data_IF_310060425709
#
_entry.id   IF_310060425709
#
_cell.length_a   1.000
_cell.length_b   1.000
_cell.length_c   1.000
_cell.angle_alpha   90.00
_cell.angle_beta   90.00
_cell.angle_gamma   90.00
#
_symmetry.space_group_name_H-M   'P 1'
#
loop_
_entity.id
_entity.type
_entity.pdbx_description
1 polymer ?
#
# COMPACT_ATOMS: atom_id res chain seq x y z
N UNK A 1 -19.45 -46.43 -16.48
CA UNK A 1 -19.58 -45.69 -16.79
C UNK A 1 -19.92 -43.83 -15.92
N UNK A 2 -21.15 -44.33 -15.71
CA UNK A 2 -21.63 -42.88 -14.95
C UNK A 2 -20.48 -42.46 -13.26
N UNK A 3 -20.13 -43.51 -12.43
CA UNK A 3 -19.42 -43.25 -11.43
C UNK A 3 -18.04 -42.55 -11.76
N UNK A 4 -17.33 -42.73 -13.10
CA UNK A 4 -16.34 -42.14 -13.84
C UNK A 4 -16.33 -40.71 -13.82
N UNK A 5 -17.80 -39.87 -14.65
CA UNK A 5 -18.17 -38.84 -14.89
C UNK A 5 -18.23 -37.78 -13.31
N UNK A 6 -19.07 -38.13 -12.42
CA UNK A 6 -19.30 -37.65 -10.98
C UNK A 6 -17.97 -37.68 -10.73
N UNK A 7 -16.90 -38.54 -10.52
CA UNK A 7 -15.76 -37.70 -10.32
C UNK A 7 -15.25 -37.21 -10.57
N UNK A 8 -15.15 -36.78 -12.47
CA UNK A 8 -14.23 -35.78 -12.87
C UNK A 8 -15.11 -34.45 -13.01
N UNK A 9 -16.47 -34.69 -12.86
CA UNK A 9 -16.79 -33.08 -12.05
C UNK A 9 -16.61 -32.47 -10.78
N UNK A 10 -16.69 -33.86 -10.09
CA UNK A 10 -16.07 -33.47 -8.60
C UNK A 10 -14.79 -32.73 -8.43
N UNK A 11 -13.66 -33.41 -9.29
CA UNK A 11 -12.39 -33.10 -9.48
C UNK A 11 -12.15 -31.51 -9.95
N UNK A 12 -12.90 -31.39 -11.15
CA UNK A 12 -13.10 -30.25 -11.81
C UNK A 12 -13.83 -29.24 -10.75
N UNK A 13 -14.43 -29.45 -10.28
CA UNK A 13 -15.18 -28.40 -9.16
C UNK A 13 -14.31 -27.64 -8.36
N UNK A 14 -13.26 -28.84 -7.43
CA UNK A 14 -12.38 -28.61 -6.60
C UNK A 14 -11.19 -27.37 -7.28
N UNK A 15 -10.91 -27.65 -8.70
CA UNK A 15 -10.15 -27.26 -9.17
C UNK A 15 -10.30 -25.25 -9.82
N UNK A 16 -11.91 -25.46 -9.73
CA UNK A 16 -12.10 -24.56 -10.54
C UNK A 16 -12.71 -23.41 -8.96
N UNK A 17 -12.65 -23.84 -8.05
CA UNK A 17 -12.84 -22.95 -6.57
C UNK A 17 -11.18 -22.96 -6.54
N UNK A 18 -9.99 -23.46 -6.04
CA UNK A 18 -8.81 -23.08 -6.43
C UNK A 18 -8.38 -21.69 -7.33
N UNK A 19 -8.81 -22.17 -8.23
CA UNK A 19 -8.44 -21.04 -9.40
C UNK A 19 -9.62 -19.71 -8.92
N UNK A 20 -10.52 -19.40 -8.41
CA UNK A 20 -10.99 -18.16 -8.37
C UNK A 20 -10.45 -17.66 -7.13
N UNK A 21 -9.82 -17.97 -6.19
CA UNK A 21 -9.04 -17.82 -4.94
C UNK A 21 -8.16 -16.97 -5.55
N UNK A 22 -7.53 -17.11 -6.62
CA UNK A 22 -6.21 -16.91 -6.65
C UNK A 22 -6.40 -15.18 -7.44
N UNK A 23 -7.07 -14.36 -7.33
CA UNK A 23 -7.76 -13.01 -7.95
C UNK A 23 -8.55 -12.16 -7.05
N UNK A 24 -7.42 -11.37 -6.36
CA UNK A 24 -7.78 -9.93 -6.07
C UNK A 24 -6.81 -9.23 -5.07
N UNK A 25 -5.63 -9.26 -5.50
CA UNK A 25 -4.67 -8.70 -5.22
C UNK A 25 -4.81 -7.21 -5.90
N UNK A 26 -6.00 -6.38 -6.01
CA UNK A 26 -6.12 -5.38 -6.57
C UNK A 26 -4.66 -4.45 -6.73
N UNK A 27 -5.01 -4.76 -8.24
CA UNK A 27 -3.39 -3.44 -8.68
C UNK A 27 -3.67 -2.14 -7.54
N UNK A 28 -2.07 -1.61 -7.00
CA UNK A 28 -2.72 -0.03 -6.36
C UNK A 28 -3.38 1.01 -7.51
N UNK A 29 -4.45 1.60 -7.34
CA UNK A 29 -4.92 2.50 -8.18
C UNK A 29 -4.60 4.08 -7.29
N UNK A 30 -4.15 4.63 -8.70
CA UNK A 30 -3.42 5.68 -8.08
C UNK A 30 -4.67 6.87 -8.94
N UNK A 31 -5.09 7.40 -7.76
CA UNK A 31 -6.34 8.76 -8.43
C UNK A 31 -5.83 9.88 -7.97
N UNK A 32 -5.76 11.18 -9.15
CA UNK A 32 -5.41 12.68 -8.98
C UNK A 32 -6.84 13.19 -8.28
N UNK A 33 -6.58 13.33 -7.05
CA UNK A 33 -7.71 14.39 -6.03
C UNK A 33 -7.64 15.79 -6.97
N UNK A 34 -6.94 16.41 -6.93
CA UNK A 34 -6.30 17.61 -7.51
C UNK A 34 -4.84 17.71 -7.55
N UNK A 35 -4.72 19.11 -8.22
CA UNK A 35 -2.89 19.23 -8.19
C UNK A 35 -2.27 18.88 -7.07
N UNK A 36 -1.05 18.54 -7.54
CA UNK A 36 -0.30 18.23 -6.21
C UNK A 36 -1.18 17.21 -4.94
N UNK A 37 -2.15 16.53 -5.42
CA UNK A 37 -2.83 15.75 -4.22
C UNK A 37 -3.26 14.34 -4.99
N UNK A 38 -2.94 13.77 -4.85
CA UNK A 38 -3.23 11.99 -5.06
C UNK A 38 -3.77 10.72 -3.69
N UNK A 39 -4.60 10.51 -4.02
CA UNK A 39 -5.10 9.36 -3.62
C UNK A 39 -4.36 7.94 -4.32
N UNK A 40 -3.98 6.78 -3.63
CA UNK A 40 -3.38 5.51 -4.04
C UNK A 40 -4.13 4.41 -2.91
N UNK A 41 -5.20 4.28 -3.85
CA UNK A 41 -5.51 2.68 -3.28
C UNK A 41 -4.74 1.52 -3.40
N UNK A 42 -4.49 1.10 -2.08
CA UNK A 42 -3.34 -0.24 -2.04
C UNK A 42 -3.83 -1.76 -1.76
N UNK A 43 -5.08 -1.82 -1.97
CA UNK A 43 -5.86 -2.58 -1.42
C UNK A 43 -6.54 -2.67 -0.04
N UNK A 44 -7.03 -3.71 0.64
CA UNK A 44 -7.28 -4.10 1.85
C UNK A 44 -8.10 -2.95 2.65
N UNK A 45 -8.94 -2.38 1.73
CA UNK A 45 -9.65 -1.36 2.62
C UNK A 45 -8.77 0.07 2.83
N UNK A 46 -7.22 0.41 2.68
CA UNK A 46 -6.69 0.90 2.96
C UNK A 46 -5.98 1.96 1.65
N UNK A 47 -6.17 3.27 2.05
CA UNK A 47 -5.67 4.09 1.00
C UNK A 47 -4.47 5.02 2.15
N UNK A 48 -3.52 5.49 0.83
CA UNK A 48 -2.68 6.46 0.97
C UNK A 48 -2.71 7.47 0.24
N UNK A 49 -2.54 9.03 1.04
CA UNK A 49 -2.71 10.03 0.52
C UNK A 49 -1.11 10.68 0.19
N UNK A 50 -0.45 11.07 -1.11
CA UNK A 50 0.33 11.78 -1.51
C UNK A 50 0.24 13.37 -1.40
N UNK A 51 0.93 13.59 -0.93
CA UNK A 51 0.74 15.28 -1.13
C UNK A 51 2.76 15.89 -1.64
N UNK A 52 2.65 16.40 -2.52
CA UNK A 52 3.74 16.83 -3.22
C UNK A 52 4.08 18.33 -3.22
N UNK A 53 4.72 18.41 -1.94
CA UNK A 53 5.33 20.12 -1.84
C UNK A 53 6.12 20.22 -2.80
N UNK A 54 6.70 21.74 -2.87
CA UNK A 54 7.82 22.21 -3.24
C UNK A 54 9.03 21.48 -3.14
N UNK A 55 9.59 21.16 -1.94
CA UNK A 55 10.55 20.42 -1.84
C UNK A 55 10.53 18.99 -1.54
N UNK A 56 9.82 18.59 -1.14
CA UNK A 56 9.77 17.45 -0.50
C UNK A 56 8.06 16.48 -0.79
N UNK A 57 8.20 15.29 -0.78
CA UNK A 57 6.47 14.38 -0.46
C UNK A 57 6.13 14.21 1.03
N UNK A 58 4.74 14.68 0.89
CA UNK A 58 4.48 14.21 2.46
C UNK A 58 3.29 12.97 2.08
N UNK A 59 3.40 11.62 2.83
CA UNK A 59 2.77 10.47 2.47
C UNK A 59 1.34 10.98 3.83
N UNK A 60 0.41 10.52 3.80
CA UNK A 60 -0.92 10.43 4.56
C UNK A 60 -0.93 9.00 4.69
N UNK A 61 -0.84 8.25 5.97
CA UNK A 61 -0.65 7.18 5.45
C UNK A 61 0.74 6.46 5.63
N UNK A 62 1.08 4.92 6.16
CA UNK A 62 1.69 4.27 5.64
C UNK A 62 1.91 3.25 4.97
N UNK A 63 0.46 2.69 4.77
CA UNK A 63 0.08 1.45 4.44
C UNK A 63 1.16 -0.14 5.40
N UNK A 64 1.02 -1.01 4.96
CA UNK A 64 1.92 -1.87 5.52
C UNK A 64 2.83 -2.91 4.91
N UNK A 65 3.70 -3.33 5.19
CA UNK A 65 4.76 -4.39 4.58
C UNK A 65 5.26 -3.71 3.63
N UNK A 66 6.69 -4.88 3.19
CA UNK A 66 7.57 -4.16 2.43
C UNK A 66 6.84 -3.91 1.00
N UNK A 67 5.94 -5.00 0.86
CA UNK A 67 5.77 -4.97 -0.80
C UNK A 67 4.69 -3.85 -1.30
N UNK A 68 3.68 -3.43 -0.50
CA UNK A 68 3.26 -2.51 -0.28
C UNK A 68 3.71 -1.06 -0.33
N UNK A 69 4.77 -0.90 0.76
CA UNK A 69 5.67 -0.05 0.72
C UNK A 69 6.65 0.57 -0.66
N UNK A 70 7.22 -0.86 -1.08
CA UNK A 70 7.75 -0.33 -2.21
C UNK A 70 6.48 -0.01 -3.54
N UNK A 71 6.00 -0.34 -3.70
CA UNK A 71 4.66 -0.04 -4.70
C UNK A 71 4.13 1.87 -4.35
N UNK A 72 4.00 2.06 -3.25
CA UNK A 72 3.76 3.00 -2.37
C UNK A 72 5.29 4.75 -3.33
N UNK A 73 6.46 3.96 -2.60
CA UNK A 73 7.63 4.62 -3.63
C UNK A 73 7.31 4.67 -5.32
N UNK A 74 7.26 3.49 -5.69
CA UNK A 74 6.94 3.60 -7.33
C UNK A 74 5.91 4.24 -7.81
N UNK A 75 4.85 4.43 -7.13
CA UNK A 75 3.72 5.52 -7.41
C UNK A 75 3.93 6.74 -6.85
N UNK A 76 4.79 7.14 -5.81
CA UNK A 76 5.64 8.61 -5.73
C UNK A 76 6.42 9.10 -7.22
N UNK A 77 7.29 7.83 -6.92
CA UNK A 77 8.23 7.82 -8.44
C UNK A 77 7.41 8.23 -9.69
N UNK A 78 6.56 7.71 -10.05
CA UNK A 78 6.26 8.58 -11.10
C UNK A 78 5.11 9.84 -11.50
N UNK A 79 5.16 9.77 -9.87
CA UNK A 79 4.29 11.77 -10.24
C UNK A 79 5.57 12.62 -10.16
N UNK A 80 7.04 12.42 -9.22
CA UNK A 80 7.77 13.20 -9.09
C UNK A 80 8.88 12.46 -8.13
N UNK A 81 10.45 12.99 -8.64
CA UNK A 81 11.72 12.78 -8.29
C UNK A 81 12.26 13.30 -6.92
N UNK A 82 11.09 14.16 -6.38
CA UNK A 82 11.25 14.86 -4.59
C UNK A 82 11.37 13.67 -3.76
N UNK A 83 11.89 13.51 -2.66
CA UNK A 83 12.14 13.23 -1.79
C UNK A 83 10.87 12.93 -0.75
N UNK A 84 10.54 11.56 -0.27
CA UNK A 84 9.42 11.82 0.67
C UNK A 84 10.08 11.85 1.95
N UNK A 85 9.36 12.87 2.67
CA UNK A 85 10.19 13.59 3.86
C UNK A 85 9.33 13.25 5.14
N UNK A 86 8.10 13.67 4.62
CA UNK A 86 7.05 13.22 6.30
C UNK A 86 6.39 12.02 5.82
N UNK A 87 5.52 11.09 7.00
CA UNK A 87 4.20 10.42 6.97
C UNK A 87 3.62 10.91 8.26
N UNK A 88 2.01 11.08 7.85
CA UNK A 88 1.09 11.56 8.95
C UNK A 88 -0.04 10.81 8.80
N UNK A 89 0.24 10.09 9.81
CA UNK A 89 -0.91 8.98 10.19
C UNK A 89 -2.09 9.89 10.96
N UNK A 90 -3.51 9.37 10.83
CA UNK A 90 -4.47 9.19 11.03
C UNK A 90 -5.29 9.04 12.61
N UNK A 91 -4.68 7.20 12.41
CA UNK A 91 -4.91 7.03 13.91
C UNK A 91 -3.95 5.65 13.71
N UNK A 92 -4.32 5.09 14.39
CA UNK A 92 -2.88 3.71 15.22
C UNK A 92 -3.64 2.39 14.73
N UNK A 93 -3.68 2.06 13.47
CA UNK A 93 -4.41 0.58 13.31
C UNK A 93 -2.68 0.13 12.50
N UNK A 94 -3.14 -1.27 12.16
CA UNK A 94 -1.55 -1.79 11.43
C UNK A 94 -1.60 -1.33 10.09
N UNK A 95 -2.40 -1.98 9.25
CA UNK A 95 -2.69 -1.45 8.26
C UNK A 95 -2.38 -0.17 8.15
N UNK A 96 -2.35 1.06 8.77
CA UNK A 96 -2.05 2.45 8.20
C UNK A 96 -0.65 2.48 8.59
N UNK A 97 -0.03 2.15 9.99
CA UNK A 97 0.89 2.65 10.41
C UNK A 97 2.25 1.60 10.73
N UNK A 98 1.95 0.41 10.04
CA UNK A 98 2.70 -0.81 10.07
C UNK A 98 4.17 -0.75 9.10
N UNK A 99 3.74 0.47 7.83
CA UNK A 99 4.98 0.93 7.05
C UNK A 99 5.97 2.39 7.58
N UNK A 100 5.60 2.82 8.86
CA UNK A 100 6.46 3.90 9.93
C UNK A 100 7.44 3.43 9.36
N UNK A 101 7.94 2.29 10.32
CA UNK A 101 9.77 2.06 10.50
C UNK A 101 10.80 1.90 8.84
N UNK A 102 9.67 1.92 7.74
CA UNK A 102 10.10 1.61 6.43
C UNK A 102 10.60 3.12 5.41
N UNK A 103 9.37 3.89 6.21
CA UNK A 103 10.02 5.42 5.62
C UNK A 103 10.74 6.34 6.52
N UNK A 104 10.65 5.75 7.75
CA UNK A 104 11.78 5.90 8.59
C UNK A 104 13.46 5.67 8.34
N UNK A 105 13.16 4.52 8.20
CA UNK A 105 14.83 4.15 8.34
C UNK A 105 15.50 4.19 6.81
N UNK A 106 14.38 4.05 5.92
CA UNK A 106 15.46 4.69 4.24
C UNK A 106 15.18 5.79 3.73
N UNK A 107 15.62 6.71 4.84
CA UNK A 107 16.12 7.92 5.13
C UNK A 107 17.79 8.33 5.29
N UNK A 108 18.42 8.31 4.03
CA UNK A 108 20.12 7.92 3.87
C UNK A 108 20.31 8.98 5.10
N UNK A 109 21.37 8.36 5.93
CA UNK A 109 22.55 9.09 6.82
C UNK A 109 22.20 9.96 7.37
N UNK A 110 21.27 9.89 7.89
CA UNK A 110 21.15 11.32 9.15
C UNK A 110 20.29 11.21 10.66
N UNK A 111 20.99 10.80 11.66
CA UNK A 111 20.76 11.00 12.49
C UNK A 111 19.38 11.05 13.57
N UNK A 112 19.36 9.29 14.13
CA UNK A 112 18.34 8.97 15.37
C UNK A 112 17.82 10.14 15.97
N UNK A 113 16.69 10.78 16.33
CA UNK A 113 16.28 10.81 17.03
C UNK A 113 14.91 11.68 17.08
N UNK A 114 14.47 11.96 15.87
CA UNK A 114 13.19 12.64 15.68
C UNK A 114 12.40 12.00 15.11
N UNK A 115 11.09 11.60 15.47
CA UNK A 115 9.10 10.65 15.03
C UNK A 115 9.70 11.52 13.59
N UNK A 116 10.12 10.31 13.02
CA UNK A 116 9.56 10.68 11.59
C UNK A 116 8.39 10.72 10.49
N UNK A 117 7.39 10.19 11.84
CA UNK A 117 5.94 10.30 11.67
C UNK A 117 4.88 11.14 12.71
N UNK A 118 4.73 11.50 12.00
CA UNK A 118 3.42 12.94 13.08
C UNK A 118 2.13 12.24 12.90
N UNK A 119 2.04 11.68 14.26
CA UNK A 119 0.76 10.74 14.59
C UNK A 119 -0.10 11.67 15.69
N UNK A 120 -1.54 12.33 15.65
CA UNK A 120 -1.90 12.99 17.21
C UNK A 120 -2.77 11.44 17.47
N UNK A 121 -2.40 11.04 18.54
CA UNK A 121 -3.39 10.24 19.41
C UNK A 121 -4.53 11.19 19.57
N UNK A 122 -5.77 10.74 19.03
CA UNK A 122 -7.06 11.21 19.24
C UNK A 122 -7.39 10.36 19.99
#
# INVERSE_FOLDING_TARGET
MKKHVVWCLLAISILFSHFSYSQSALLPTLTKVRDHVYNLDIGYETNVGIVIGEKYVVLIESGFGKSTNNKIIEAVRSLTDKPIKYVVNLHMHGDHTGGNNFFCVNRGNYHQSRKCYLQRRI
#
